data_IF_476238841585
#
_entry.id   IF_476238841585
#
_cell.length_a   1.000
_cell.length_b   1.000
_cell.length_c   1.000
_cell.angle_alpha   90.00
_cell.angle_beta   90.00
_cell.angle_gamma   90.00
#
_symmetry.space_group_name_H-M   'P 1'
#
loop_
_entity.id
_entity.type
_entity.pdbx_description
1 polymer ?
#
# COMPACT_ATOMS: atom_id res chain seq x y z
N UNK A 1 -39.49 -38.77 2.47
CA UNK A 1 -40.03 -37.33 1.89
C UNK A 1 -38.35 -36.97 1.56
N UNK A 2 -37.87 -37.48 0.18
CA UNK A 2 -36.54 -36.59 -0.63
C UNK A 2 -37.17 -34.94 -0.81
N UNK A 3 -35.92 -34.34 0.01
CA UNK A 3 -35.68 -33.24 -0.71
C UNK A 3 -34.76 -33.22 -1.83
N UNK A 4 -34.88 -32.33 -2.78
CA UNK A 4 -33.95 -32.53 -4.04
C UNK A 4 -32.97 -31.24 -3.85
N UNK A 5 -31.34 -31.75 -3.91
CA UNK A 5 -30.73 -30.78 -4.10
C UNK A 5 -30.34 -29.87 -5.43
N UNK A 6 -30.40 -28.53 -5.71
CA UNK A 6 -30.37 -27.98 -6.45
C UNK A 6 -28.90 -27.85 -6.64
N UNK A 7 -27.70 -28.42 -7.66
CA UNK A 7 -27.12 -28.34 -8.26
C UNK A 7 -26.39 -26.81 -9.46
N UNK A 8 -25.92 -26.24 -8.76
CA UNK A 8 -25.60 -24.76 -9.96
C UNK A 8 -23.87 -24.69 -9.21
N UNK A 9 -23.48 -25.49 -10.45
CA UNK A 9 -22.21 -24.79 -10.73
C UNK A 9 -21.97 -23.55 -11.40
N UNK A 10 -21.27 -22.44 -11.08
CA UNK A 10 -21.26 -21.56 -12.83
C UNK A 10 -19.84 -21.55 -13.15
N UNK A 11 -19.89 -22.19 -14.36
CA UNK A 11 -18.90 -22.29 -15.51
C UNK A 11 -17.69 -21.52 -15.26
N UNK A 12 -17.05 -21.60 -14.97
CA UNK A 12 -15.74 -20.68 -15.22
C UNK A 12 -15.26 -20.17 -16.59
N UNK A 13 -16.14 -19.64 -17.05
CA UNK A 13 -15.68 -19.24 -18.72
C UNK A 13 -14.24 -18.48 -18.45
N UNK A 14 -12.78 -19.53 -18.45
CA UNK A 14 -11.80 -19.04 -18.54
C UNK A 14 -11.50 -18.02 -20.16
N UNK A 15 -11.37 -16.76 -19.36
CA UNK A 15 -11.34 -15.78 -20.60
C UNK A 15 -10.09 -15.75 -21.28
N UNK A 16 -9.82 -16.33 -22.63
CA UNK A 16 -9.08 -15.55 -23.38
C UNK A 16 -7.89 -15.18 -22.89
N UNK A 17 -6.49 -15.92 -22.54
CA UNK A 17 -5.37 -15.38 -21.88
C UNK A 17 -4.63 -14.63 -23.41
N UNK A 18 -4.84 -13.10 -23.11
CA UNK A 18 -3.94 -12.75 -23.41
C UNK A 18 -2.70 -12.97 -23.92
N UNK A 19 -2.03 -13.23 -24.74
CA UNK A 19 -0.65 -13.96 -25.40
C UNK A 19 0.54 -13.08 -24.72
N UNK A 20 1.34 -13.57 -23.76
CA UNK A 20 2.22 -12.76 -23.53
C UNK A 20 3.12 -12.36 -24.81
N UNK A 21 3.84 -11.45 -23.85
CA UNK A 21 4.74 -10.91 -24.99
C UNK A 21 6.13 -12.05 -25.38
N UNK A 22 6.19 -12.50 -24.34
CA UNK A 22 6.82 -13.55 -25.07
C UNK A 22 6.78 -14.60 -26.34
N UNK A 23 5.28 -15.28 -26.48
CA UNK A 23 4.93 -15.60 -27.50
C UNK A 23 5.08 -15.20 -28.80
N UNK A 24 4.60 -13.59 -28.74
CA UNK A 24 4.69 -12.66 -29.82
C UNK A 24 6.25 -13.09 -30.32
N UNK A 25 7.35 -13.17 -29.94
CA UNK A 25 8.50 -12.78 -30.07
C UNK A 25 8.94 -13.72 -30.77
N UNK A 26 8.51 -15.08 -30.22
CA UNK A 26 8.72 -16.95 -30.47
C UNK A 26 8.03 -16.43 -32.58
N UNK A 27 6.79 -16.38 -32.28
CA UNK A 27 6.11 -16.63 -33.17
C UNK A 27 6.47 -15.37 -34.74
N UNK A 28 7.50 -14.04 -34.16
CA UNK A 28 7.85 -13.28 -35.04
C UNK A 28 9.33 -14.08 -36.08
N UNK A 29 9.81 -14.98 -35.13
CA UNK A 29 11.29 -15.38 -35.09
C UNK A 29 11.22 -16.58 -36.09
N UNK A 30 10.13 -17.15 -36.15
CA UNK A 30 9.50 -18.44 -37.17
C UNK A 30 8.80 -18.10 -38.27
N UNK A 31 8.55 -16.89 -38.16
CA UNK A 31 7.12 -16.66 -39.56
C UNK A 31 7.53 -16.74 -40.79
N UNK A 32 9.63 -16.00 -41.05
CA UNK A 32 9.93 -15.36 -41.98
C UNK A 32 10.63 -16.15 -42.60
N UNK A 33 10.61 -17.45 -42.92
CA UNK A 33 10.88 -18.34 -44.40
C UNK A 33 10.74 -17.61 -45.16
N UNK A 34 11.62 -16.49 -45.98
CA UNK A 34 11.96 -16.20 -46.64
C UNK A 34 13.22 -15.71 -47.10
N UNK A 35 14.27 -16.37 -48.36
CA UNK A 35 15.69 -16.10 -48.42
C UNK A 35 16.62 -16.26 -47.28
N UNK A 36 16.76 -17.24 -46.52
CA UNK A 36 18.15 -17.81 -46.30
C UNK A 36 19.28 -17.54 -47.63
N UNK A 37 19.88 -15.93 -47.42
CA UNK A 37 21.63 -16.22 -48.16
C UNK A 37 22.26 -15.86 -47.04
N UNK A 38 22.83 -17.22 -46.81
CA UNK A 38 24.54 -17.90 -46.50
C UNK A 38 24.54 -16.77 -45.39
N UNK A 39 23.75 -16.65 -44.17
CA UNK A 39 24.20 -16.76 -42.99
C UNK A 39 24.54 -18.31 -42.32
N UNK A 40 25.81 -18.07 -42.01
CA UNK A 40 25.83 -19.46 -40.66
C UNK A 40 24.74 -19.55 -39.75
N UNK A 41 24.91 -21.16 -39.44
CA UNK A 41 23.60 -21.27 -38.31
C UNK A 41 24.29 -20.88 -37.01
N UNK A 42 25.67 -20.73 -36.94
CA UNK A 42 26.49 -19.60 -35.85
C UNK A 42 25.66 -17.95 -35.66
N UNK A 43 25.83 -17.88 -36.58
CA UNK A 43 25.41 -16.00 -36.95
C UNK A 43 23.61 -16.75 -36.51
N UNK A 44 23.35 -16.92 -37.24
CA UNK A 44 21.32 -16.96 -36.46
C UNK A 44 21.48 -17.22 -35.25
N UNK A 45 22.11 -18.10 -34.52
CA UNK A 45 22.29 -18.12 -32.98
C UNK A 45 23.14 -16.85 -31.91
N UNK A 46 23.76 -16.53 -32.62
CA UNK A 46 24.41 -15.34 -32.05
C UNK A 46 23.09 -14.17 -32.30
N UNK A 47 22.85 -13.81 -33.35
CA UNK A 47 21.68 -12.92 -33.11
C UNK A 47 20.40 -13.36 -32.50
N UNK A 48 19.75 -15.01 -32.13
CA UNK A 48 18.83 -14.85 -31.36
C UNK A 48 19.22 -15.00 -29.65
N UNK A 49 20.70 -15.07 -29.41
CA UNK A 49 20.76 -14.57 -28.00
C UNK A 49 21.39 -12.98 -27.81
N UNK A 50 21.69 -12.65 -28.51
CA UNK A 50 21.48 -11.08 -28.40
C UNK A 50 20.06 -10.36 -28.45
N UNK A 51 19.45 -10.73 -29.03
CA UNK A 51 18.25 -10.66 -28.99
C UNK A 51 17.57 -10.94 -27.77
N UNK A 52 17.40 -12.07 -27.20
CA UNK A 52 17.40 -12.37 -25.79
C UNK A 52 18.03 -11.76 -24.68
N UNK A 53 18.87 -11.45 -24.80
CA UNK A 53 20.03 -10.80 -23.70
C UNK A 53 19.53 -9.29 -24.21
N UNK A 54 18.96 -8.81 -24.95
CA UNK A 54 18.55 -7.31 -24.77
C UNK A 54 17.22 -6.86 -24.63
N UNK A 55 16.31 -8.12 -24.68
CA UNK A 55 14.64 -8.80 -23.86
C UNK A 55 15.21 -8.48 -22.71
N UNK A 56 16.04 -9.11 -21.58
CA UNK A 56 16.40 -9.64 -20.83
C UNK A 56 16.51 -7.80 -19.77
N UNK A 57 17.89 -7.27 -20.97
CA UNK A 57 18.15 -5.98 -20.09
C UNK A 57 17.00 -5.19 -19.84
N UNK A 58 15.75 -5.20 -21.08
CA UNK A 58 15.14 -4.17 -21.13
C UNK A 58 14.05 -4.58 -20.05
N UNK A 59 13.61 -5.94 -19.99
CA UNK A 59 12.49 -6.20 -19.08
C UNK A 59 13.05 -5.82 -17.53
N UNK A 60 14.54 -6.15 -16.67
CA UNK A 60 15.46 -5.13 -16.02
C UNK A 60 15.10 -4.26 -15.65
N UNK A 61 15.35 -3.28 -16.39
CA UNK A 61 15.60 -1.61 -16.62
C UNK A 61 13.93 -1.53 -16.06
N UNK A 62 12.84 -1.91 -16.56
CA UNK A 62 11.53 -1.71 -16.82
C UNK A 62 10.87 -1.81 -15.12
N UNK A 63 11.78 -3.14 -14.74
CA UNK A 63 11.19 -3.77 -13.54
C UNK A 63 12.26 -2.79 -12.25
N UNK A 64 13.32 -2.21 -12.61
CA UNK A 64 13.91 -1.15 -11.86
C UNK A 64 13.45 0.20 -11.34
N UNK A 65 13.01 0.68 -12.85
CA UNK A 65 12.54 1.98 -12.67
C UNK A 65 10.83 1.73 -11.95
N UNK A 66 10.29 0.50 -11.60
CA UNK A 66 8.65 0.38 -11.64
C UNK A 66 9.17 0.25 -9.81
N UNK A 67 10.08 -0.29 -9.34
CA UNK A 67 11.03 -0.17 -8.06
C UNK A 67 11.19 1.35 -7.78
N UNK A 68 11.76 1.83 -8.31
CA UNK A 68 12.07 3.05 -7.43
C UNK A 68 10.66 4.33 -7.55
N UNK A 69 9.65 3.91 -8.75
CA UNK A 69 8.34 4.40 -8.66
C UNK A 69 7.82 4.26 -7.16
N UNK A 70 7.76 3.28 -6.84
CA UNK A 70 7.30 2.85 -5.89
C UNK A 70 7.86 3.33 -4.02
N UNK A 71 9.43 2.77 -4.44
CA UNK A 71 9.87 3.49 -3.16
C UNK A 71 9.49 5.20 -3.14
N UNK A 72 9.75 5.73 -4.29
CA UNK A 72 9.49 7.11 -4.23
C UNK A 72 7.97 7.37 -3.49
N UNK A 73 7.16 6.76 -4.03
CA UNK A 73 5.61 6.72 -3.30
C UNK A 73 5.56 6.37 -2.02
N UNK A 74 6.15 5.34 -1.67
CA UNK A 74 6.25 5.15 -0.23
C UNK A 74 6.78 5.87 0.93
N UNK A 75 7.94 6.34 0.33
CA UNK A 75 8.41 7.67 1.09
C UNK A 75 8.00 8.79 1.03
N UNK A 76 7.14 9.46 0.07
CA UNK A 76 6.22 10.48 0.15
C UNK A 76 5.05 10.38 0.94
N UNK A 77 4.81 9.13 0.99
CA UNK A 77 3.72 9.44 1.88
C UNK A 77 3.76 9.00 3.48
N UNK A 78 4.78 8.01 4.11
CA UNK A 78 5.73 8.52 4.99
C UNK A 78 5.94 9.66 5.29
N UNK A 79 6.00 11.02 4.64
CA UNK A 79 6.29 11.77 4.61
C UNK A 79 5.79 12.91 5.08
N UNK A 80 4.28 12.52 3.90
CA UNK A 80 3.23 13.44 4.08
C UNK A 80 2.78 13.06 5.40
N UNK A 81 2.92 11.88 5.91
CA UNK A 81 2.02 11.56 7.70
C UNK A 81 3.08 12.41 8.62
N UNK A 82 4.44 12.46 8.49
CA UNK A 82 5.11 13.19 9.19
C UNK A 82 4.74 14.24 9.55
N UNK A 83 4.18 15.30 8.18
CA UNK A 83 4.31 16.40 8.34
C UNK A 83 3.02 16.96 8.94
N UNK A 84 1.78 15.82 8.72
CA UNK A 84 0.56 15.76 8.78
C UNK A 84 0.58 16.16 10.59
N UNK A 85 1.12 14.69 11.03
CA UNK A 85 1.45 14.95 12.56
C UNK A 85 2.24 15.92 12.80
N UNK A 86 3.40 16.24 12.98
CA UNK A 86 4.03 17.56 13.56
C UNK A 86 3.23 18.78 13.11
N UNK A 87 2.24 19.29 12.04
CA UNK A 87 1.52 19.94 11.88
C UNK A 87 0.42 20.18 12.81
N UNK A 88 0.23 18.64 13.20
CA UNK A 88 -1.11 18.80 14.47
C UNK A 88 -0.29 18.70 15.70
N UNK A 89 0.81 19.41 16.01
CA UNK A 89 1.48 19.52 17.07
C UNK A 89 2.00 18.04 17.86
N UNK A 90 1.73 17.10 17.19
CA UNK A 90 2.09 15.38 18.06
C UNK A 90 3.27 15.44 17.76
N UNK A 91 3.84 14.95 19.00
CA UNK A 91 5.05 13.83 19.19
C UNK A 91 5.51 13.01 18.05
N UNK A 92 6.47 13.00 16.66
CA UNK A 92 6.53 11.89 16.16
C UNK A 92 7.66 11.84 16.17
N UNK A 93 8.11 10.77 16.35
CA UNK A 93 9.89 9.81 16.75
C UNK A 93 10.22 10.06 15.02
N UNK A 94 11.32 10.56 15.27
CA UNK A 94 12.23 11.09 14.04
C UNK A 94 12.37 9.99 13.31
N UNK A 95 12.49 9.55 11.85
CA UNK A 95 12.77 8.23 11.31
C UNK A 95 14.23 8.24 11.43
N UNK A 96 14.57 7.64 12.38
CA UNK A 96 15.77 7.21 12.52
C UNK A 96 16.16 5.72 11.42
N UNK A 97 16.79 5.93 10.66
CA UNK A 97 16.95 4.47 10.07
C UNK A 97 17.27 3.30 10.83
N UNK A 98 16.06 2.78 10.86
CA UNK A 98 16.43 1.67 11.91
C UNK A 98 17.67 0.48 11.06
N UNK A 99 18.31 0.84 11.55
CA UNK A 99 19.87 -0.16 11.24
C UNK A 99 18.99 -1.46 12.10
N UNK A 100 18.18 -2.06 12.06
CA UNK A 100 18.04 -3.73 12.50
C UNK A 100 18.00 -4.63 11.24
N UNK A 101 19.98 -4.55 10.79
CA UNK A 101 20.49 -5.62 11.03
C UNK A 101 20.09 -7.03 11.27
N UNK A 102 19.37 -7.72 10.51
CA UNK A 102 19.25 -9.30 10.73
C UNK A 102 20.63 -9.31 10.48
N UNK A 103 21.06 -10.95 11.25
CA UNK A 103 22.24 -11.52 11.56
C UNK A 103 23.26 -11.53 10.03
N UNK A 104 24.31 -10.90 10.51
CA UNK A 104 25.03 -10.73 9.12
C UNK A 104 25.17 -11.87 8.42
N UNK A 105 24.84 -12.07 7.11
CA UNK A 105 24.68 -13.27 6.49
C UNK A 105 26.15 -13.00 4.92
N UNK A 106 27.42 -13.29 5.50
CA UNK A 106 28.19 -12.40 4.89
C UNK A 106 28.10 -13.07 3.36
N UNK A 107 27.71 -12.43 2.20
CA UNK A 107 27.73 -12.68 1.03
C UNK A 107 28.90 -13.67 0.67
N UNK A 108 28.24 -14.85 0.31
CA UNK A 108 29.31 -15.91 -0.48
C UNK A 108 30.39 -15.36 -1.44
N UNK A 109 31.43 -15.73 -1.06
CA UNK A 109 32.01 -15.19 -2.25
C UNK A 109 31.56 -15.57 -3.96
N UNK A 110 31.64 -14.38 -4.41
CA UNK A 110 30.61 -14.76 -5.93
C UNK A 110 29.23 -13.86 -5.98
N UNK A 111 28.65 -14.09 -4.55
CA UNK A 111 27.58 -13.28 -5.14
C UNK A 111 27.49 -11.31 -5.45
N UNK A 112 27.27 -11.61 -6.53
CA UNK A 112 27.41 -9.77 -7.47
C UNK A 112 25.64 -9.71 -6.85
N UNK A 113 25.95 -8.10 -5.58
CA UNK A 113 25.08 -7.26 -5.75
C UNK A 113 24.41 -6.40 -7.06
N UNK A 114 23.34 -6.89 -7.76
CA UNK A 114 23.15 -6.25 -8.78
C UNK A 114 22.42 -4.77 -8.14
N UNK A 115 22.16 -4.18 -9.75
CA UNK A 115 21.76 -3.16 -9.70
C UNK A 115 20.13 -2.81 -9.29
N UNK A 116 19.38 -4.17 -9.49
CA UNK A 116 18.31 -4.81 -8.87
C UNK A 116 17.93 -4.67 -7.47
N UNK A 117 19.23 -5.81 -7.23
CA UNK A 117 18.73 -5.79 -5.57
C UNK A 117 18.91 -4.37 -4.45
N UNK A 118 20.05 -3.48 -4.95
CA UNK A 118 20.28 -2.49 -4.64
C UNK A 118 18.70 -1.52 -4.30
N UNK A 119 18.21 -1.44 -5.68
CA UNK A 119 16.97 -0.95 -5.81
C UNK A 119 15.42 -1.83 -4.89
N UNK A 120 15.67 -2.90 -4.49
CA UNK A 120 14.30 -3.78 -3.75
C UNK A 120 15.37 -3.35 -2.54
N UNK A 121 16.63 -3.05 -1.94
CA UNK A 121 16.34 -3.03 -0.70
C UNK A 121 16.02 -1.08 -0.32
N UNK A 122 16.31 -0.44 -0.99
CA UNK A 122 15.31 0.70 -1.14
C UNK A 122 14.03 1.06 -0.89
N UNK A 123 13.37 -0.10 -1.59
CA UNK A 123 12.06 -0.14 -1.27
C UNK A 123 11.39 -0.34 -0.33
N UNK A 124 12.37 -1.72 0.65
CA UNK A 124 12.04 -2.53 1.80
C UNK A 124 12.35 -1.21 2.65
N UNK A 125 13.24 -0.36 3.27
CA UNK A 125 13.52 0.57 3.50
C UNK A 125 12.96 1.78 3.30
N UNK A 126 11.97 1.90 2.41
CA UNK A 126 10.72 2.86 1.83
C UNK A 126 9.41 2.52 2.44
N UNK A 127 9.42 1.23 2.74
CA UNK A 127 8.34 0.55 2.95
C UNK A 127 8.51 0.28 4.60
N UNK A 128 9.39 -0.03 5.35
CA UNK A 128 9.20 0.08 6.84
C UNK A 128 9.31 1.80 6.87
N UNK A 129 9.91 2.45 6.66
CA UNK A 129 9.73 3.95 6.93
C UNK A 129 8.22 4.24 6.91
N UNK A 130 7.17 3.63 6.06
CA UNK A 130 5.70 4.52 5.76
C UNK A 130 5.41 3.15 7.25
N UNK A 131 5.48 1.87 6.93
CA UNK A 131 4.43 1.10 8.40
C UNK A 131 4.90 2.05 9.70
N UNK A 132 6.31 2.08 9.78
CA UNK A 132 6.52 2.92 11.46
C UNK A 132 5.44 4.16 11.41
N UNK A 133 5.22 5.08 10.26
CA UNK A 133 4.92 6.04 10.45
C UNK A 133 3.11 5.96 10.27
N UNK A 134 2.91 5.53 9.87
CA UNK A 134 1.40 4.43 9.90
C UNK A 134 0.86 3.61 11.52
N UNK A 135 2.05 2.99 11.97
CA UNK A 135 1.78 2.89 13.39
C UNK A 135 1.91 3.94 14.14
N UNK A 136 2.56 4.77 14.16
CA UNK A 136 2.59 5.77 15.15
C UNK A 136 1.28 6.95 14.92
N UNK A 137 1.07 7.02 13.51
CA UNK A 137 -0.38 7.77 13.80
C UNK A 137 -1.33 7.26 14.12
N UNK A 138 -1.72 5.79 14.07
CA UNK A 138 -2.45 4.88 14.57
C UNK A 138 -2.77 4.77 16.19
N UNK A 139 -2.16 5.22 17.16
CA UNK A 139 -1.71 5.52 18.12
C UNK A 139 -2.49 7.06 18.53
N UNK A 140 -2.17 7.90 17.74
CA UNK A 140 -2.87 8.86 18.24
C UNK A 140 -4.69 9.17 17.56
N UNK A 141 -5.41 9.50 18.64
CA UNK A 141 -6.89 9.33 18.40
C UNK A 141 -7.31 10.75 17.47
N UNK A 142 -6.72 10.52 16.49
CA UNK A 142 -7.67 11.44 15.13
C UNK A 142 -7.73 10.93 14.21
N UNK A 143 -8.89 9.62 14.08
CA UNK A 143 -9.76 9.38 13.49
C UNK A 143 -10.79 10.30 13.81
N UNK A 144 -11.82 9.82 13.08
CA UNK A 144 -12.97 10.12 13.19
C UNK A 144 -13.58 9.26 13.79
N UNK A 145 -14.35 9.12 15.33
CA UNK A 145 -15.19 8.09 15.64
C UNK A 145 -16.55 7.94 14.63
N UNK A 146 -16.80 9.19 13.93
CA UNK A 146 -18.32 8.44 13.33
C UNK A 146 -17.65 8.92 11.70
N UNK A 147 -17.40 8.22 11.00
CA UNK A 147 -16.99 8.57 9.59
C UNK A 147 -18.19 9.19 8.74
N UNK A 148 -17.78 10.04 7.94
CA UNK A 148 -18.74 10.71 7.27
C UNK A 148 -20.18 11.16 8.07
N UNK A 149 -20.15 11.83 9.32
CA UNK A 149 -20.92 12.04 9.91
C UNK A 149 -20.54 13.67 9.50
N UNK A 150 -22.15 14.48 9.77
CA UNK A 150 -21.51 15.86 10.02
C UNK A 150 -21.44 16.62 11.51
N UNK A 151 -20.35 17.06 11.63
CA UNK A 151 -20.34 18.14 12.54
C UNK A 151 -21.45 19.08 13.03
N UNK A 152 -22.24 18.68 13.64
CA UNK A 152 -23.82 19.54 14.85
C UNK A 152 -22.80 20.71 15.53
N UNK A 153 -21.96 20.64 16.29
CA UNK A 153 -21.17 21.16 17.49
C UNK A 153 -20.06 21.02 17.63
N UNK A 154 -19.11 22.11 17.34
CA UNK A 154 -17.10 22.25 17.62
C UNK A 154 -17.20 22.40 18.78
N UNK A 155 -16.09 21.82 19.33
CA UNK A 155 -15.31 22.46 20.55
C UNK A 155 -14.93 23.86 21.28
N UNK A 156 -15.12 23.84 22.07
CA UNK A 156 -15.01 25.52 22.40
C UNK A 156 -15.88 26.38 22.77
N UNK A 157 -15.78 28.02 23.09
CA UNK A 157 -17.19 28.47 23.97
C UNK A 157 -18.19 28.92 22.44
N UNK A 158 -19.20 28.29 23.39
CA UNK A 158 -20.25 29.04 22.10
C UNK A 158 -21.68 29.82 23.13
N UNK A 159 -22.11 30.33 22.69
CA UNK A 159 -23.58 31.09 23.49
C UNK A 159 -24.51 29.80 23.03
N UNK A 160 -24.66 28.97 24.43
CA UNK A 160 -26.07 28.10 24.77
C UNK A 160 -27.28 28.61 24.08
N UNK A 161 -27.39 27.46 23.32
CA UNK A 161 -28.65 27.28 22.54
C UNK A 161 -30.43 27.92 22.97
N UNK A 162 -30.43 27.29 24.80
CA UNK A 162 -31.30 27.18 25.84
C UNK A 162 -31.60 28.13 26.28
N UNK A 163 -30.20 28.64 27.40
CA UNK A 163 -29.98 29.65 28.18
C UNK A 163 -29.44 30.91 27.80
N UNK A 164 -28.82 31.11 26.28
CA UNK A 164 -28.24 32.30 26.12
C UNK A 164 -27.00 32.68 26.49
N UNK A 165 -26.97 31.97 27.76
CA UNK A 165 -24.67 32.61 28.32
C UNK A 165 -24.07 31.81 27.36
N UNK A 166 -23.02 32.48 27.48
CA UNK A 166 -21.52 31.56 27.04
C UNK A 166 -21.34 30.54 27.83
N UNK A 167 -21.26 29.49 27.09
CA UNK A 167 -21.37 27.77 27.38
C UNK A 167 -19.97 27.39 26.93
N UNK A 168 -18.85 26.52 27.79
CA UNK A 168 -18.22 25.77 27.11
C UNK A 168 -18.32 24.55 26.49
N UNK A 169 -18.33 24.09 25.80
CA UNK A 169 -18.47 22.63 25.11
C UNK A 169 -17.42 21.96 25.00
N UNK A 170 -17.28 20.82 25.72
CA UNK A 170 -15.61 19.85 26.12
C UNK A 170 -15.18 18.90 25.23
N UNK A 171 -16.37 18.70 24.22
CA UNK A 171 -16.05 18.12 22.81
C UNK A 171 -16.84 18.55 21.65
N UNK A 172 -16.85 17.52 21.06
CA UNK A 172 -17.44 17.52 19.52
C UNK A 172 -18.59 16.50 18.41
N UNK A 173 -19.99 17.34 18.95
CA UNK A 173 -20.44 16.19 18.33
C UNK A 173 -21.05 15.68 16.82
N UNK A 174 -21.31 14.72 16.74
CA UNK A 174 -21.37 14.55 15.43
C UNK A 174 -23.04 13.60 15.36
N UNK A 175 -23.60 13.82 14.11
CA UNK A 175 -25.08 13.58 13.71
C UNK A 175 -25.08 12.28 13.14
N UNK A 176 -25.31 11.46 13.69
CA UNK A 176 -25.18 10.07 13.02
C UNK A 176 -27.06 8.99 13.27
N UNK A 177 -27.55 9.01 12.74
CA UNK A 177 -28.56 7.86 12.73
C UNK A 177 -28.78 6.95 14.00
N UNK A 178 -29.34 6.06 14.46
CA UNK A 178 -29.68 5.64 15.59
C UNK A 178 -29.33 4.14 15.14
N UNK A 179 -28.13 3.33 15.43
CA UNK A 179 -27.57 2.20 15.00
C UNK A 179 -26.45 2.20 14.21
N UNK A 180 -26.02 3.38 13.79
CA UNK A 180 -24.61 3.57 13.51
C UNK A 180 -23.57 3.37 14.52
N UNK A 181 -22.65 2.95 13.55
CA UNK A 181 -21.19 2.14 14.41
C UNK A 181 -20.23 3.38 14.59
N UNK A 182 -19.75 3.19 16.05
CA UNK A 182 -19.41 4.36 16.76
C UNK A 182 -18.00 3.89 16.95
N UNK A 183 -16.99 4.19 16.42
CA UNK A 183 -15.41 4.11 16.64
C UNK A 183 -14.24 3.92 17.37
N UNK A 184 -13.91 3.45 18.06
CA UNK A 184 -12.52 3.98 18.11
C UNK A 184 -11.34 5.21 17.83
N UNK A 185 -11.19 6.29 17.94
CA UNK A 185 -10.59 7.07 16.97
C UNK A 185 -9.19 6.65 16.56
N UNK A 186 -8.38 5.79 17.89
CA UNK A 186 -7.57 4.74 18.12
C UNK A 186 -7.41 4.03 18.85
N UNK A 187 -6.03 3.14 19.04
CA UNK A 187 -6.02 1.91 19.60
C UNK A 187 -6.11 2.08 21.19
N UNK A 188 -6.46 1.78 22.12
CA UNK A 188 -6.52 1.93 22.97
C UNK A 188 -6.86 0.83 24.17
N UNK A 189 -7.21 0.96 25.54
CA UNK A 189 -8.24 0.47 26.40
C UNK A 189 -9.32 0.28 26.73
N UNK A 190 -10.00 -0.31 27.33
CA UNK A 190 -11.27 0.02 27.70
C UNK A 190 -11.39 0.23 29.11
N UNK A 191 -11.46 1.67 29.66
CA UNK A 191 -11.02 1.57 31.14
C UNK A 191 -12.43 1.88 31.89
N UNK A 192 -13.68 1.87 31.32
CA UNK A 192 -15.47 1.81 31.63
C UNK A 192 -15.79 1.34 30.19
N UNK A 193 -17.26 0.45 30.58
CA UNK A 193 -18.57 0.13 29.91
C UNK A 193 -19.48 0.32 30.96
N UNK A 194 -20.59 1.55 30.56
CA UNK A 194 -21.76 1.15 31.52
C UNK A 194 -22.64 2.58 31.39
N UNK A 195 -23.19 2.85 32.07
CA UNK A 195 -24.17 4.14 32.39
C UNK A 195 -23.83 5.32 32.92
N UNK A 196 -23.14 6.31 32.35
CA UNK A 196 -22.19 7.56 32.88
C UNK A 196 -23.37 8.41 33.05
N UNK A 197 -24.33 8.94 34.07
CA UNK A 197 -24.68 10.17 34.24
C UNK A 197 -25.14 10.56 33.17
N UNK A 198 -25.53 11.86 32.57
CA UNK A 198 -25.85 12.62 31.09
C UNK A 198 -25.56 11.81 30.12
N UNK A 199 -24.38 10.96 30.01
CA UNK A 199 -24.09 10.60 28.90
C UNK A 199 -24.07 9.75 28.20
N UNK A 200 -25.13 8.80 29.01
CA UNK A 200 -25.77 7.80 28.69
C UNK A 200 -24.88 6.41 29.21
N UNK A 201 -24.84 5.41 27.98
CA UNK A 201 -24.48 4.24 27.83
C UNK A 201 -22.92 4.01 26.96
#
# INVERSE_FOLDING_TARGET
GSVPVPANKPGVTLGSAASTPAQSLIASAFGKTSRITEKSAADHADEIFASVSHSIKDIESRQIAEIRTLAGEARNSAEQIQTALKSGGLPVAELEPVAEGGPFIPASEGTRITAFDKEVDRLDEALDALDTMKSQARRYPIASPVPNADITSRFGYRKDPIIGSAAFHGGIDFRAEIGHAIKAPAAGVIEFAGVKGGYGN
#
